data_IF_945986929158
#
_entry.id   IF_945986929158
#
_cell.length_a   1.000
_cell.length_b   1.000
_cell.length_c   1.000
_cell.angle_alpha   90.00
_cell.angle_beta   90.00
_cell.angle_gamma   90.00
#
_symmetry.space_group_name_H-M   'P 1'
#
loop_
_entity.id
_entity.type
_entity.pdbx_description
1 polymer ?
#
# COMPACT_ATOMS: atom_id res chain seq x y z
N UNK A 1 3.49 3.78 16.39
CA UNK A 1 3.67 3.22 15.06
C UNK A 1 4.83 2.83 14.08
N UNK A 2 4.84 1.45 13.83
CA UNK A 2 5.78 1.10 13.21
C UNK A 2 6.12 0.99 11.99
N UNK A 3 7.17 1.26 11.16
CA UNK A 3 7.29 1.39 9.51
C UNK A 3 7.91 0.49 9.42
N UNK A 4 7.50 -0.85 8.26
CA UNK A 4 8.54 -1.62 7.98
C UNK A 4 8.58 -0.81 6.43
N UNK A 5 9.90 -1.35 5.79
CA UNK A 5 9.91 -1.64 4.36
C UNK A 5 9.95 -2.57 3.34
N UNK A 6 8.93 -2.53 2.66
CA UNK A 6 8.68 -3.43 1.68
C UNK A 6 9.26 -3.19 0.24
N UNK A 7 9.81 -4.61 0.04
CA UNK A 7 10.14 -4.52 -1.21
C UNK A 7 8.92 -5.58 -2.86
N UNK A 8 8.92 -4.59 -3.56
CA UNK A 8 7.88 -4.87 -4.79
C UNK A 8 8.74 -5.35 -5.42
N UNK A 9 8.74 -6.63 -6.18
CA UNK A 9 9.53 -7.20 -7.18
C UNK A 9 9.16 -6.35 -8.37
N UNK A 10 7.65 -6.21 -8.77
CA UNK A 10 7.28 -5.52 -10.29
C UNK A 10 7.79 -3.62 -10.39
N UNK A 11 7.93 -3.43 -9.04
CA UNK A 11 8.28 -2.04 -9.13
C UNK A 11 9.80 -1.46 -8.26
N UNK A 12 10.72 -2.18 -8.80
CA UNK A 12 11.83 -2.37 -7.29
C UNK A 12 12.76 -0.75 -7.35
N UNK A 13 12.32 -0.03 -8.14
CA UNK A 13 12.36 1.73 -8.20
C UNK A 13 11.61 2.17 -7.18
N UNK A 14 10.60 1.53 -6.27
CA UNK A 14 9.97 2.23 -5.44
C UNK A 14 10.29 1.69 -4.24
N UNK A 15 10.00 2.68 -3.08
CA UNK A 15 10.00 2.02 -1.72
C UNK A 15 8.56 2.06 -1.13
N UNK A 16 8.40 1.01 -0.30
CA UNK A 16 7.06 0.98 0.09
C UNK A 16 7.29 0.80 1.58
N UNK A 17 6.57 1.93 2.27
CA UNK A 17 6.67 1.64 3.99
C UNK A 17 5.41 1.78 3.96
N UNK A 18 5.12 0.46 4.56
CA UNK A 18 3.54 0.42 5.42
C UNK A 18 3.87 0.42 6.82
N UNK A 19 2.51 0.59 7.38
CA UNK A 19 2.14 0.81 9.04
C UNK A 19 0.91 1.08 9.31
N UNK A 20 0.34 -0.32 10.29
CA UNK A 20 -0.54 -0.39 11.02
C UNK A 20 -1.36 0.11 11.82
N UNK A 21 -2.11 1.39 11.23
CA UNK A 21 -3.00 2.11 12.40
C UNK A 21 -3.63 1.50 13.28
N UNK A 22 -4.53 0.24 12.92
CA UNK A 22 -5.69 -0.51 13.93
C UNK A 22 -5.69 -1.34 13.10
N UNK A 23 -7.31 -2.53 13.41
CA UNK A 23 -6.94 -4.08 13.15
C UNK A 23 -7.27 -3.82 11.84
N UNK A 24 -7.76 -3.14 11.27
CA UNK A 24 -8.31 -3.30 9.62
C UNK A 24 -7.39 -2.08 8.66
N UNK A 25 -6.83 -1.09 9.41
CA UNK A 25 -6.40 0.20 8.35
C UNK A 25 -4.40 0.15 8.12
N UNK A 26 -4.20 0.09 7.21
CA UNK A 26 -3.21 0.57 6.72
C UNK A 26 -2.47 1.92 6.29
N UNK A 27 -1.53 2.73 6.72
CA UNK A 27 -0.74 3.89 5.57
C UNK A 27 0.08 2.60 5.07
N UNK A 28 -0.15 3.58 3.50
CA UNK A 28 1.67 3.12 2.79
C UNK A 28 2.07 4.33 2.27
N UNK A 29 3.32 4.90 2.64
CA UNK A 29 4.15 5.56 2.08
C UNK A 29 5.18 5.11 0.87
N UNK A 30 4.80 5.88 -0.30
CA UNK A 30 5.81 5.18 -1.53
C UNK A 30 6.60 6.33 -1.58
N UNK A 31 7.81 5.65 -1.93
CA UNK A 31 9.01 6.72 -2.22
C UNK A 31 9.72 6.70 -3.37
N UNK A 32 9.57 7.05 -4.09
CA UNK A 32 10.57 7.11 -6.06
C UNK A 32 12.42 6.94 -5.41
N UNK A 33 12.61 6.24 -5.91
CA UNK A 33 14.26 6.25 -5.56
C UNK A 33 15.10 6.94 -6.33
N UNK A 34 15.50 7.87 -5.54
CA UNK A 34 16.39 9.15 -6.33
C UNK A 34 16.72 9.16 -7.82
N UNK A 35 17.35 8.01 -7.76
CA UNK A 35 18.34 7.78 -8.69
C UNK A 35 17.55 7.84 -10.57
N UNK A 36 16.28 7.73 -10.14
CA UNK A 36 15.45 7.03 -11.47
C UNK A 36 14.23 8.90 -12.34
N UNK A 37 14.14 9.16 -13.63
CA UNK A 37 13.60 9.84 -14.08
C UNK A 37 12.37 9.25 -14.63
N UNK A 38 11.05 9.10 -13.60
CA UNK A 38 9.81 8.63 -14.05
C UNK A 38 9.01 7.98 -12.69
N UNK A 39 7.84 7.42 -13.37
CA UNK A 39 7.15 7.24 -12.23
C UNK A 39 5.55 7.55 -12.46
N UNK A 40 4.88 8.84 -13.68
CA UNK A 40 4.15 9.04 -13.43
C UNK A 40 2.69 7.43 -14.09
N UNK A 41 1.87 7.09 -12.97
CA UNK A 41 1.21 6.26 -13.11
C UNK A 41 1.46 5.28 -12.31
N UNK A 42 2.78 5.12 -12.23
CA UNK A 42 3.33 3.68 -11.50
C UNK A 42 3.16 3.39 -10.12
N UNK A 43 2.95 4.66 -9.56
CA UNK A 43 2.82 4.92 -7.92
C UNK A 43 1.34 4.17 -7.62
N UNK A 44 0.29 4.37 -8.31
CA UNK A 44 -1.08 3.74 -8.12
C UNK A 44 -0.78 2.44 -8.61
N UNK A 45 -0.29 1.78 -9.38
CA UNK A 45 0.16 0.24 -9.93
C UNK A 45 0.59 -0.18 -8.52
N UNK A 46 1.93 0.46 -8.44
CA UNK A 46 2.66 0.03 -6.89
C UNK A 46 1.61 -0.10 -5.32
N UNK A 47 0.70 1.00 -5.39
CA UNK A 47 -0.23 1.16 -4.25
C UNK A 47 -1.04 0.00 -4.28
N UNK A 48 -1.47 -0.02 -5.37
CA UNK A 48 -3.05 -0.96 -5.97
C UNK A 48 -2.52 -2.64 -5.68
N UNK A 49 -1.46 -2.56 -5.86
CA UNK A 49 -0.88 -4.19 -5.42
C UNK A 49 -0.55 -4.59 -4.32
N UNK A 50 0.36 -3.50 -3.38
CA UNK A 50 0.31 -4.24 -2.59
C UNK A 50 -0.96 -3.62 -1.49
N UNK A 51 -2.19 -3.20 -2.00
CA UNK A 51 -2.98 -3.60 -0.97
C UNK A 51 -4.00 -4.14 -1.48
N UNK A 52 -3.99 -4.95 -2.75
CA UNK A 52 -4.31 -6.13 -3.01
C UNK A 52 -4.16 -7.32 -2.15
N UNK A 53 -1.97 -7.10 -1.90
CA UNK A 53 -1.91 -8.56 -1.19
C UNK A 53 -2.26 -7.96 0.27
N UNK A 54 -2.64 -7.08 0.98
CA UNK A 54 -2.71 -6.45 2.38
C UNK A 54 -4.60 -7.49 2.23
N UNK A 55 -5.32 -7.34 1.41
CA UNK A 55 -6.63 -7.60 1.16
C UNK A 55 -6.64 -9.40 1.31
N UNK A 56 -5.65 -9.79 0.79
CA UNK A 56 -5.58 -11.19 0.15
C UNK A 56 -4.93 -11.79 2.04
N UNK A 57 -4.81 -10.85 3.01
CA UNK A 57 -4.11 -12.01 4.09
C UNK A 57 -5.48 -12.48 4.74
N UNK A 58 -5.31 -13.46 5.44
CA UNK A 58 -6.91 -14.65 5.82
C UNK A 58 -7.69 -13.82 7.24
N UNK A 59 -8.47 -13.65 7.06
CA UNK A 59 -9.84 -12.77 7.76
C UNK A 59 -10.41 -11.62 7.24
N UNK A 60 -9.66 -11.16 6.28
CA UNK A 60 -9.75 -9.90 5.40
C UNK A 60 -10.40 -10.52 3.60
N UNK A 61 -11.49 -10.18 2.95
CA UNK A 61 -11.68 -10.04 1.50
C UNK A 61 -11.80 -9.05 0.82
N UNK A 62 -11.52 -7.91 0.89
CA UNK A 62 -11.51 -6.99 0.51
C UNK A 62 -10.56 -5.53 0.46
N UNK A 63 -10.30 -4.66 0.04
CA UNK A 63 -9.68 -3.31 0.50
C UNK A 63 -10.68 -2.31 -0.03
N UNK A 64 -10.57 -1.31 0.94
CA UNK A 64 -11.29 0.31 0.35
C UNK A 64 -9.75 1.30 0.40
N UNK A 65 -9.83 2.18 0.14
CA UNK A 65 -8.77 3.06 -0.30
C UNK A 65 -9.51 4.51 -0.11
N UNK A 66 -9.01 4.92 1.02
CA UNK A 66 -9.71 6.13 2.16
C UNK A 66 -9.29 6.99 1.75
N UNK A 67 -8.47 7.12 1.35
CA UNK A 67 -7.46 8.38 1.12
C UNK A 67 -6.20 8.10 0.11
N UNK A 68 -6.18 8.96 -0.93
CA UNK A 68 -5.27 8.53 -2.11
C UNK A 68 -4.53 10.56 -2.53
N UNK A 69 -2.97 10.19 -2.10
CA UNK A 69 -2.14 11.68 -2.30
C UNK A 69 -1.05 11.45 -3.41
N UNK A 70 -0.90 12.28 -4.29
CA UNK A 70 0.65 11.59 -4.96
C UNK A 70 1.36 13.20 -4.61
N UNK A 71 2.52 13.13 -5.03
CA UNK A 71 3.10 14.43 -4.68
C UNK A 71 4.66 14.16 -5.64
N UNK A 72 5.66 15.63 -5.64
CA UNK A 72 6.73 15.51 -5.43
C UNK A 72 7.54 16.15 -4.38
N UNK A 73 8.51 15.78 -3.63
CA UNK A 73 9.24 16.14 -2.42
C UNK A 73 10.33 16.83 -2.96
N UNK A 74 10.56 18.20 -2.51
CA UNK A 74 12.17 18.62 -3.20
C UNK A 74 13.27 18.59 -2.25
N UNK A 75 13.68 17.29 -1.69
CA UNK A 75 14.51 16.84 -1.52
C UNK A 75 16.30 17.33 -2.43
N UNK A 76 17.20 18.17 -1.85
CA UNK A 76 18.10 18.52 -2.71
C UNK A 76 18.59 17.44 -2.62
N UNK A 77 19.59 17.01 -3.73
CA UNK A 77 19.47 17.50 -5.01
C UNK A 77 18.32 17.27 -6.27
N UNK A 78 17.90 16.15 -5.71
CA UNK A 78 16.93 16.16 -6.39
C UNK A 78 15.27 15.61 -6.12
N UNK A 79 14.17 16.37 -7.29
CA UNK A 79 12.80 16.34 -6.76
C UNK A 79 12.63 14.69 -6.80
N UNK A 80 12.05 14.10 -5.88
CA UNK A 80 11.49 12.36 -5.90
C UNK A 80 9.89 12.37 -6.03
N UNK A 81 9.36 11.40 -6.45
CA UNK A 81 7.59 11.15 -6.54
C UNK A 81 7.76 10.62 -4.91
N UNK A 82 6.25 11.40 -5.05
CA UNK A 82 6.07 10.53 -3.57
C UNK A 82 4.74 10.08 -3.74
N UNK A 83 4.26 9.42 -3.04
CA UNK A 83 2.80 9.01 -2.96
C UNK A 83 2.46 8.49 -1.72
N UNK A 84 1.20 9.25 -0.49
CA UNK A 84 0.93 8.17 -0.03
C UNK A 84 -1.16 8.04 0.12
N UNK A 85 -1.31 6.53 0.99
CA UNK A 85 -2.17 6.49 0.50
C UNK A 85 -2.63 5.53 2.05
N UNK A 86 -4.19 5.89 2.22
CA UNK A 86 -4.85 5.51 3.55
C UNK A 86 -5.47 4.19 3.11
N UNK A 87 -5.45 3.03 3.44
CA UNK A 87 -6.33 1.82 3.35
C UNK A 87 -7.03 1.43 4.35
N UNK A 88 -8.10 0.67 4.31
CA UNK A 88 -8.98 -0.05 5.28
C UNK A 88 -9.15 -1.35 4.87
N UNK A 89 -8.84 -2.58 5.51
CA UNK A 89 -9.56 -4.10 4.94
C UNK A 89 -10.48 -4.46 5.56
N UNK A 90 -11.75 -4.90 4.29
CA UNK A 90 -12.98 -5.17 5.20
C UNK A 90 -12.85 -6.76 5.25
N UNK A 91 -13.33 -6.94 6.48
CA UNK A 91 -12.90 -8.69 7.21
C UNK A 91 -13.87 -9.42 6.15
N UNK A 92 -13.65 -10.74 5.73
CA UNK A 92 -14.48 -11.74 5.70
C UNK A 92 -14.91 -12.11 7.06
N UNK A 93 -16.47 -11.93 6.31
CA UNK A 93 -17.70 -12.76 7.29
C UNK A 93 -17.43 -13.90 7.15
N UNK A 94 -17.27 -14.88 8.37
CA UNK A 94 -17.01 -15.82 8.58
C UNK A 94 -18.51 -16.29 7.68
N UNK A 95 -18.53 -17.47 6.88
CA UNK A 95 -19.62 -18.08 6.37
C UNK A 95 -20.67 -18.99 7.38
N UNK A 96 -21.61 -18.36 7.11
CA UNK A 96 -22.40 -19.03 8.70
C UNK A 96 -22.31 -20.46 8.11
N UNK A 97 -22.48 -21.16 9.03
CA UNK A 97 -21.75 -22.76 8.79
C UNK A 97 -22.12 -23.62 7.88
N UNK A 98 -21.66 -24.53 7.58
CA UNK A 98 -21.76 -25.60 7.23
C UNK A 98 -21.75 -26.31 8.21
N UNK A 99 -23.02 -27.15 8.87
CA UNK A 99 -23.34 -27.98 9.87
C UNK A 99 -22.80 -29.59 8.88
N UNK A 100 -21.76 -29.61 9.04
CA UNK A 100 -21.25 -31.32 8.82
C UNK A 100 -22.53 -32.15 9.87
N UNK A 101 -22.95 -32.61 8.80
CA UNK A 101 -23.85 -33.94 9.42
C UNK A 101 -23.27 -35.46 9.13
#
# INVERSE_FOLDING_TARGET
MIFYIVSDPFAPNWSIEEARQGDDRYLLALRLKAIHSGGDGEARQVFTRRAAQLAGQPGFTSYEVVSWQEGLESTRPFAQRVAYGELRLVRAEPAPGTPVR
#
